data_IF_955295829151
#
_entry.id   IF_955295829151
#
_cell.length_a   1.000
_cell.length_b   1.000
_cell.length_c   1.000
_cell.angle_alpha   90.00
_cell.angle_beta   90.00
_cell.angle_gamma   90.00
#
_symmetry.space_group_name_H-M   'P 1'
#
loop_
_entity.id
_entity.type
_entity.pdbx_description
1 polymer ?
#
# COMPACT_ATOMS: atom_id res chain seq x y z
N UNK A 1 -0.59 -42.64 -50.14
CA UNK A 1 0.39 -41.90 -49.11
C UNK A 1 -0.46 -41.14 -48.31
N UNK A 2 -0.98 -41.38 -47.13
CA UNK A 2 -1.57 -40.04 -46.08
C UNK A 2 -0.46 -39.63 -45.15
N UNK A 3 -0.77 -38.12 -44.93
CA UNK A 3 0.42 -37.19 -44.35
C UNK A 3 -0.28 -37.56 -43.01
N UNK A 4 0.23 -37.94 -41.42
CA UNK A 4 0.18 -38.01 -40.52
C UNK A 4 -0.01 -36.70 -39.68
N UNK A 5 -1.07 -36.05 -39.14
CA UNK A 5 -1.12 -34.78 -38.76
C UNK A 5 0.04 -35.45 -37.21
N UNK A 6 1.13 -34.52 -36.36
CA UNK A 6 1.40 -34.14 -35.30
C UNK A 6 0.99 -33.42 -34.65
N UNK A 7 0.11 -33.44 -33.34
CA UNK A 7 -0.75 -32.68 -32.92
C UNK A 7 0.29 -32.51 -31.35
N UNK A 8 0.81 -31.01 -31.39
CA UNK A 8 1.92 -30.48 -30.41
C UNK A 8 1.09 -30.34 -29.16
N UNK A 9 1.24 -30.97 -27.92
CA UNK A 9 0.57 -30.63 -26.63
C UNK A 9 2.07 -29.92 -26.20
N UNK A 10 0.97 -28.48 -25.96
CA UNK A 10 1.49 -27.49 -24.83
C UNK A 10 1.55 -27.85 -23.59
N UNK A 11 2.49 -28.01 -23.15
CA UNK A 11 2.46 -28.39 -21.35
C UNK A 11 3.24 -26.82 -20.87
N UNK A 12 2.35 -25.94 -20.24
CA UNK A 12 2.42 -24.81 -19.29
C UNK A 12 2.85 -25.22 -17.79
N UNK A 13 4.28 -25.99 -17.68
CA UNK A 13 4.28 -25.89 -16.51
C UNK A 13 4.07 -24.35 -15.25
N UNK A 14 3.28 -24.59 -14.32
CA UNK A 14 3.38 -23.47 -12.96
C UNK A 14 4.48 -23.38 -12.29
N UNK A 15 5.30 -22.85 -12.44
CA UNK A 15 6.53 -22.68 -11.65
C UNK A 15 5.94 -21.73 -9.92
N UNK A 16 6.01 -22.10 -9.03
CA UNK A 16 5.46 -22.40 -7.66
C UNK A 16 7.21 -22.78 -7.40
N UNK A 17 7.66 -21.58 -6.90
CA UNK A 17 9.32 -20.88 -6.27
C UNK A 17 8.87 -20.83 -4.71
N UNK A 18 8.97 -21.59 -4.03
CA UNK A 18 8.77 -22.14 -2.82
C UNK A 18 10.72 -22.08 -2.76
N UNK A 19 11.34 -21.34 -2.13
CA UNK A 19 12.79 -21.37 -1.73
C UNK A 19 12.76 -21.58 -0.19
N UNK A 20 13.02 -22.70 -0.02
CA UNK A 20 14.40 -23.16 1.51
C UNK A 20 15.57 -23.24 1.08
N UNK A 21 16.16 -22.18 1.71
CA UNK A 21 17.72 -22.39 1.40
C UNK A 21 18.06 -21.57 2.63
N UNK A 22 19.36 -22.14 3.42
CA UNK A 22 19.74 -21.98 4.86
C UNK A 22 21.57 -21.53 4.18
N UNK A 23 21.91 -20.58 4.62
CA UNK A 23 23.39 -20.52 5.25
C UNK A 23 24.31 -20.34 4.33
N UNK A 24 24.69 -19.06 4.23
CA UNK A 24 26.68 -19.09 3.75
C UNK A 24 26.99 -17.81 3.32
N UNK A 25 27.68 -16.97 3.63
CA UNK A 25 28.61 -15.87 3.15
C UNK A 25 28.23 -14.65 2.52
N UNK A 26 28.90 -13.52 2.67
CA UNK A 26 28.79 -12.34 1.94
C UNK A 26 28.22 -11.08 2.22
N UNK A 27 28.55 -9.93 3.16
CA UNK A 27 27.92 -8.89 3.51
C UNK A 27 27.99 -7.75 2.21
N UNK A 28 26.27 -7.56 1.92
CA UNK A 28 25.87 -6.31 1.83
C UNK A 28 25.23 -6.30 3.01
N UNK A 29 25.13 -4.83 3.28
CA UNK A 29 24.50 -4.64 5.35
C UNK A 29 22.97 -4.49 5.36
N UNK A 30 22.54 -6.02 5.36
CA UNK A 30 21.44 -6.15 5.50
C UNK A 30 21.07 -5.94 6.92
N UNK A 31 20.71 -4.73 7.57
CA UNK A 31 20.63 -4.66 8.64
C UNK A 31 18.93 -4.96 9.13
N UNK A 32 18.83 -5.63 10.15
CA UNK A 32 17.53 -6.49 10.41
C UNK A 32 16.60 -5.37 10.52
N UNK A 33 15.74 -5.51 10.96
CA UNK A 33 14.18 -4.63 11.57
C UNK A 33 14.38 -4.60 12.82
N UNK A 34 14.64 -3.23 13.68
CA UNK A 34 14.80 -2.74 14.91
C UNK A 34 13.73 -3.43 15.68
N UNK A 35 13.56 -4.28 16.71
CA UNK A 35 13.15 -4.98 17.87
C UNK A 35 12.32 -3.67 19.03
N UNK A 36 11.22 -2.82 18.61
CA UNK A 36 10.92 -2.49 19.61
C UNK A 36 9.74 -3.55 20.32
N UNK A 37 9.95 -3.09 21.74
CA UNK A 37 9.07 -4.09 22.92
C UNK A 37 7.29 -3.80 22.37
N UNK A 38 6.71 -4.67 22.52
CA UNK A 38 5.53 -4.47 22.47
C UNK A 38 4.64 -3.79 23.96
N UNK A 39 3.75 -3.15 23.61
CA UNK A 39 3.31 -2.23 24.55
C UNK A 39 1.75 -2.55 24.48
N UNK A 40 1.25 -2.52 25.28
CA UNK A 40 -0.38 -2.83 26.02
C UNK A 40 -0.84 -1.46 25.15
N UNK A 41 -0.55 -0.28 25.69
CA UNK A 41 -1.45 0.91 25.54
C UNK A 41 -0.06 1.67 25.01
N UNK A 42 -0.69 2.87 24.34
CA UNK A 42 -0.36 4.28 24.17
C UNK A 42 -1.35 5.52 24.81
N UNK A 43 -1.46 6.29 26.23
CA UNK A 43 -3.20 6.55 26.33
C UNK A 43 -2.93 7.69 25.99
N UNK A 44 -1.96 8.61 25.35
CA UNK A 44 -2.45 9.90 24.61
C UNK A 44 -2.37 9.65 22.89
N UNK A 45 -2.27 8.42 22.51
CA UNK A 45 -2.99 8.16 21.12
C UNK A 45 -4.44 8.14 21.24
N UNK A 46 -5.05 8.98 20.10
CA UNK A 46 -6.34 8.93 19.75
C UNK A 46 -6.97 7.86 19.00
N UNK A 47 -8.20 8.08 19.05
CA UNK A 47 -8.93 7.51 18.24
C UNK A 47 -8.81 5.81 17.80
N UNK A 48 -8.72 4.74 16.97
CA UNK A 48 -8.86 3.70 16.30
C UNK A 48 -8.17 2.72 15.16
N UNK A 49 -7.08 2.63 15.66
CA UNK A 49 -6.49 1.79 14.24
C UNK A 49 -7.39 0.90 13.76
N UNK A 50 -7.18 0.61 12.60
CA UNK A 50 -8.01 -0.84 11.54
C UNK A 50 -7.15 -1.03 10.63
N UNK A 51 -6.90 -2.46 10.23
CA UNK A 51 -6.11 -2.86 9.44
C UNK A 51 -6.74 -4.43 9.17
N UNK A 52 -6.23 -5.10 7.95
CA UNK A 52 -6.83 -6.14 7.49
C UNK A 52 -6.17 -7.29 8.21
N UNK A 53 -6.74 -8.47 8.78
CA UNK A 53 -5.31 -9.45 9.07
C UNK A 53 -6.35 -10.71 8.54
N UNK A 54 -5.68 -11.59 7.73
CA UNK A 54 -6.72 -12.98 7.46
C UNK A 54 -7.64 -12.43 6.46
N UNK A 55 -8.73 -13.02 6.66
CA UNK A 55 -10.16 -13.08 6.61
C UNK A 55 -10.99 -12.31 7.32
N UNK A 56 -10.14 -11.18 8.38
CA UNK A 56 -10.43 -10.17 9.02
C UNK A 56 -10.62 -9.05 8.69
N UNK A 57 -11.55 -7.96 9.40
CA UNK A 57 -10.89 -6.60 9.62
C UNK A 57 -10.66 -6.20 11.36
N UNK A 58 -9.25 -6.08 11.43
CA UNK A 58 -9.22 -5.92 13.11
C UNK A 58 -9.21 -4.43 13.35
N UNK A 59 -9.36 -4.15 14.85
CA UNK A 59 -9.66 -2.54 15.15
C UNK A 59 -8.85 -2.64 16.31
N UNK A 60 -8.32 -1.65 16.58
CA UNK A 60 -7.82 -1.51 17.90
C UNK A 60 -7.52 -0.07 18.96
N UNK A 61 -8.60 0.46 19.81
CA UNK A 61 -8.08 1.81 20.06
C UNK A 61 -6.60 1.79 20.98
N UNK A 62 -5.83 2.22 20.36
CA UNK A 62 -4.57 2.30 20.89
C UNK A 62 -4.21 3.08 22.57
N UNK A 63 -5.22 3.60 23.18
CA UNK A 63 -5.14 3.79 24.49
C UNK A 63 -5.95 3.23 25.33
N UNK A 64 -6.07 2.52 25.11
CA UNK A 64 -7.30 1.46 25.99
C UNK A 64 -6.18 -0.13 25.89
N UNK A 65 -5.75 -0.64 24.29
CA UNK A 65 -5.60 -1.55 23.92
C UNK A 65 -6.39 -2.76 23.35
N UNK A 66 -7.78 -1.67 23.95
CA UNK A 66 -8.87 -2.68 23.44
C UNK A 66 -9.06 -3.04 21.88
N UNK A 67 -9.26 -4.19 21.39
CA UNK A 67 -9.25 -4.75 20.17
C UNK A 67 -10.42 -5.11 19.93
N UNK A 68 -11.24 -5.30 18.75
CA UNK A 68 -12.36 -5.60 18.30
C UNK A 68 -12.52 -5.84 16.48
N UNK A 69 -12.99 -7.27 16.40
CA UNK A 69 -13.13 -7.59 14.99
C UNK A 69 -14.21 -6.73 14.34
N UNK A 70 -14.14 -6.36 13.23
CA UNK A 70 -15.02 -4.99 12.31
C UNK A 70 -16.28 -6.07 11.63
N UNK A 71 -15.25 -6.96 10.96
CA UNK A 71 -15.69 -7.73 10.08
C UNK A 71 -15.19 -9.30 9.62
N UNK A 72 -15.69 -10.15 8.90
CA UNK A 72 -15.03 -11.50 8.93
C UNK A 72 -15.80 -11.95 7.61
N UNK A 73 -14.66 -12.41 6.58
CA UNK A 73 -14.97 -12.74 5.26
C UNK A 73 -15.12 -14.58 5.59
N UNK A 74 -15.64 -15.25 4.58
CA UNK A 74 -15.22 -16.68 4.46
C UNK A 74 -14.13 -16.99 4.38
N UNK A 75 -13.83 -18.52 5.04
CA UNK A 75 -12.18 -19.22 4.97
C UNK A 75 -11.28 -18.70 3.77
N UNK A 76 -11.97 -18.97 2.81
CA UNK A 76 -11.08 -18.74 1.33
C UNK A 76 -11.24 -17.43 0.87
N UNK A 77 -11.56 -16.17 1.84
CA UNK A 77 -11.25 -14.49 1.30
C UNK A 77 -10.74 -14.06 2.28
N UNK A 78 -9.73 -13.14 2.14
CA UNK A 78 -8.99 -12.45 2.54
C UNK A 78 -8.91 -10.85 2.31
N UNK A 79 -9.49 -10.34 3.57
CA UNK A 79 -9.28 -8.38 2.96
C UNK A 79 -7.96 -8.08 2.98
N UNK A 80 -8.05 -6.75 2.37
CA UNK A 80 -6.73 -6.12 2.23
C UNK A 80 -7.10 -4.77 1.76
N UNK A 81 -5.61 -3.95 2.68
CA UNK A 81 -5.75 -2.45 2.24
C UNK A 81 -7.48 -1.61 2.56
N UNK A 82 -8.34 -1.32 3.72
CA UNK A 82 -9.19 -0.95 4.52
C UNK A 82 -8.72 0.72 3.81
N UNK A 83 -9.99 1.03 3.10
CA UNK A 83 -10.06 2.70 3.57
C UNK A 83 -11.28 3.17 4.12
N UNK A 84 -11.49 4.40 5.19
CA UNK A 84 -12.86 4.95 5.40
C UNK A 84 -13.03 5.81 4.41
N UNK A 85 -14.57 5.87 4.36
CA UNK A 85 -15.18 6.81 3.61
C UNK A 85 -15.27 8.22 4.84
N UNK A 86 -15.50 9.26 4.15
CA UNK A 86 -15.48 10.14 4.53
C UNK A 86 -16.33 10.54 5.80
N UNK A 87 -17.29 10.03 5.82
CA UNK A 87 -18.46 10.07 6.69
C UNK A 87 -18.19 8.96 8.24
N UNK A 88 -17.13 8.31 7.56
CA UNK A 88 -16.70 7.61 8.72
C UNK A 88 -17.55 6.33 9.17
N UNK A 89 -18.50 6.20 8.14
CA UNK A 89 -19.79 4.86 8.03
C UNK A 89 -19.43 3.67 7.10
N UNK A 90 -18.58 4.03 6.14
CA UNK A 90 -18.05 2.71 5.46
C UNK A 90 -16.68 2.67 5.45
N UNK A 91 -16.37 1.13 5.24
CA UNK A 91 -14.85 0.83 4.70
C UNK A 91 -14.84 0.29 3.67
N UNK A 92 -14.12 0.81 2.59
CA UNK A 92 -13.61 0.22 1.06
C UNK A 92 -12.97 -0.98 1.53
N UNK A 93 -12.92 -1.90 1.14
CA UNK A 93 -11.61 -2.81 0.70
C UNK A 93 -11.76 -3.53 -0.50
N UNK A 94 -10.19 -3.59 -0.48
CA UNK A 94 -9.69 -4.95 -1.39
C UNK A 94 -9.93 -6.74 -0.95
N UNK A 95 -10.35 -7.80 -1.53
CA UNK A 95 -10.55 -8.71 -1.30
C UNK A 95 -10.31 -9.61 -2.16
N UNK A 96 -8.93 -10.22 -1.46
CA UNK A 96 -8.53 -11.57 -2.47
C UNK A 96 -8.69 -13.10 -2.05
N UNK A 97 -8.94 -13.81 -3.25
CA UNK A 97 -9.46 -14.77 -3.33
C UNK A 97 -8.38 -16.02 -3.62
N UNK A 98 -8.25 -16.87 -3.87
CA UNK A 98 -6.86 -18.26 -4.08
C UNK A 98 -7.24 -18.91 -4.71
N UNK A 99 -8.74 -19.40 -4.99
CA UNK A 99 -8.74 -20.80 -5.91
C UNK A 99 -9.72 -20.26 -7.00
N UNK A 100 -8.99 -20.75 -8.39
CA UNK A 100 -10.45 -20.92 -9.79
C UNK A 100 -11.62 -20.94 -9.49
N UNK A 101 -12.92 -20.59 -9.98
CA UNK A 101 -11.92 -19.65 -11.24
C UNK A 101 -12.52 -18.09 -10.81
N UNK A 102 -12.58 -18.19 -9.46
CA UNK A 102 -12.86 -16.72 -8.49
C UNK A 102 -11.07 -16.17 -8.39
N UNK A 103 -10.23 -16.83 -8.68
CA UNK A 103 -9.15 -15.80 -8.21
C UNK A 103 -8.98 -14.55 -8.65
N UNK A 104 -8.71 -13.73 -8.37
CA UNK A 104 -8.65 -12.33 -8.34
C UNK A 104 -8.77 -11.56 -7.15
N UNK A 105 -9.02 -10.18 -7.23
CA UNK A 105 -8.91 -9.38 -5.92
C UNK A 105 -10.33 -8.49 -6.40
N UNK A 106 -11.07 -8.20 -5.60
CA UNK A 106 -12.58 -7.36 -6.03
C UNK A 106 -12.13 -6.44 -4.90
N UNK A 107 -13.16 -5.48 -4.99
CA UNK A 107 -13.05 -4.33 -4.03
C UNK A 107 -14.30 -4.53 -3.51
N UNK A 108 -14.84 -4.26 -2.16
CA UNK A 108 -15.99 -4.10 -1.10
C UNK A 108 -16.14 -3.50 -0.11
N UNK A 109 -17.36 -2.95 -0.01
CA UNK A 109 -17.49 -2.02 1.00
C UNK A 109 -18.28 -3.08 2.47
N UNK A 110 -17.55 -2.40 3.33
CA UNK A 110 -17.90 -3.25 4.36
C UNK A 110 -18.40 -1.99 5.97
N UNK A 111 -19.82 -1.90 6.46
CA UNK A 111 -20.17 -1.07 7.55
C UNK A 111 -19.28 -1.12 8.47
N UNK A 112 -18.76 0.05 9.06
CA UNK A 112 -18.03 0.61 10.08
C UNK A 112 -18.27 -0.79 11.37
N UNK A 113 -19.48 -0.72 11.12
CA UNK A 113 -19.93 -2.08 12.38
C UNK A 113 -20.33 -3.64 12.40
N UNK A 114 -19.48 -3.24 11.00
CA UNK A 114 -19.61 -4.73 10.19
C UNK A 114 -21.00 -5.33 9.31
N UNK A 115 -22.30 -4.74 9.81
CA UNK A 115 -23.78 -5.17 9.68
C UNK A 115 -23.77 -5.52 8.31
N UNK A 116 -23.03 -5.04 7.39
CA UNK A 116 -22.87 -4.99 5.70
C UNK A 116 -21.75 -5.28 5.36
N UNK A 117 -21.64 -6.48 4.43
CA UNK A 117 -20.35 -6.79 3.78
C UNK A 117 -20.80 -7.56 2.01
N UNK A 118 -20.60 -6.42 1.24
CA UNK A 118 -20.93 -6.47 -0.28
C UNK A 118 -19.70 -6.02 -1.39
N UNK A 119 -19.73 -6.82 -2.11
CA UNK A 119 -18.91 -6.84 -3.45
C UNK A 119 -19.49 -4.69 -3.63
N UNK A 120 -18.74 -4.52 -4.65
CA UNK A 120 -19.22 -2.93 -4.94
C UNK A 120 -18.48 -3.51 -6.93
N UNK A 121 -17.55 -3.74 -7.25
CA UNK A 121 -16.90 -4.24 -8.12
C UNK A 121 -15.98 -5.22 -8.31
N UNK A 122 -16.37 -6.36 -9.32
CA UNK A 122 -15.69 -7.57 -9.14
C UNK A 122 -14.30 -7.33 -10.27
N UNK A 123 -13.03 -7.93 -10.46
CA UNK A 123 -12.68 -7.98 -11.05
C UNK A 123 -11.98 -7.80 -11.89
N UNK A 124 -13.47 -8.75 -12.97
CA UNK A 124 -13.55 -9.34 -14.01
C UNK A 124 -14.10 -7.74 -14.96
N UNK A 125 -14.77 -7.17 -14.07
CA UNK A 125 -15.95 -6.17 -14.69
C UNK A 125 -14.94 -4.79 -14.42
N UNK A 126 -13.61 -5.06 -13.72
CA UNK A 126 -12.57 -3.92 -13.98
C UNK A 126 -11.15 -4.11 -15.18
N UNK A 127 -11.53 -5.07 -15.75
CA UNK A 127 -10.48 -5.66 -16.35
C UNK A 127 -9.07 -6.33 -15.86
N UNK A 128 -9.16 -6.53 -14.88
CA UNK A 128 -8.06 -6.87 -13.30
C UNK A 128 -7.80 -7.06 -11.89
N UNK A 129 -7.37 -7.60 -11.33
CA UNK A 129 -7.25 -7.43 -10.33
C UNK A 129 -7.24 -6.31 -9.71
N UNK A 130 -8.39 -5.44 -8.84
CA UNK A 130 -8.22 -4.21 -7.56
C UNK A 130 -7.21 -4.37 -6.47
N UNK A 131 -6.68 -3.13 -6.34
CA UNK A 131 -6.60 -3.10 -4.86
C UNK A 131 -6.21 -1.48 -4.57
N UNK A 132 -5.88 -1.13 -3.29
CA UNK A 132 -5.50 -0.43 -2.47
C UNK A 132 -6.56 1.09 -2.74
N UNK A 133 -7.68 0.87 -2.31
CA UNK A 133 -9.01 1.84 -2.34
C UNK A 133 -8.29 2.79 -1.59
N UNK A 134 -9.39 3.90 -1.98
CA UNK A 134 -8.86 5.03 -1.11
C UNK A 134 -10.15 6.15 -1.60
N UNK A 135 -10.64 6.61 -0.67
CA UNK A 135 -12.07 7.44 -0.79
C UNK A 135 -11.63 8.75 -1.29
N UNK A 136 -12.66 9.43 -2.15
CA UNK A 136 -12.84 11.04 -2.27
C UNK A 136 -13.61 11.36 -1.17
N UNK A 137 -13.05 12.90 -0.83
CA UNK A 137 -13.57 13.62 0.79
C UNK A 137 -15.06 13.97 0.47
N UNK A 138 -16.16 14.11 -0.90
CA UNK A 138 -16.79 14.03 -0.94
C UNK A 138 -18.02 12.52 -0.51
N UNK A 139 -17.05 11.59 -0.37
CA UNK A 139 -17.91 10.56 -1.04
C UNK A 139 -18.59 10.00 -2.04
N UNK A 140 -18.55 10.57 -3.13
CA UNK A 140 -18.74 9.96 -4.36
C UNK A 140 -17.83 8.77 -5.20
N UNK A 141 -16.99 9.01 -4.89
CA UNK A 141 -15.87 7.96 -5.47
C UNK A 141 -14.92 7.03 -4.65
N UNK A 142 -14.71 5.68 -5.20
CA UNK A 142 -13.22 5.38 -4.67
C UNK A 142 -11.65 5.07 -5.49
N UNK A 143 -11.35 5.84 -5.70
CA UNK A 143 -9.98 5.52 -6.08
C UNK A 143 -9.58 3.94 -6.33
N UNK A 144 -8.55 3.70 -6.94
CA UNK A 144 -8.40 2.01 -6.60
C UNK A 144 -6.81 1.72 -8.05
N UNK A 145 -5.78 0.86 -7.52
CA UNK A 145 -5.30 0.42 -8.73
C UNK A 145 -6.18 -0.87 -9.19
N UNK A 146 -5.35 -0.73 -10.68
CA UNK A 146 -5.86 -2.32 -11.23
C UNK A 146 -4.46 -2.76 -11.42
N UNK A 147 -3.90 -3.81 -11.31
CA UNK A 147 -2.56 -4.42 -11.02
C UNK A 147 -2.11 -4.73 -12.61
N UNK A 148 -0.95 -4.08 -12.99
CA UNK A 148 -0.11 -4.60 -14.19
C UNK A 148 -0.01 -5.88 -14.59
N UNK A 149 0.21 -7.14 -13.99
CA UNK A 149 0.23 -8.42 -13.88
C UNK A 149 -0.97 -8.97 -14.33
N UNK A 150 -2.27 -8.62 -13.95
CA UNK A 150 -3.71 -9.38 -14.24
C UNK A 150 -4.51 -8.66 -14.55
N UNK A 151 -3.74 -7.38 -15.63
CA UNK A 151 -4.40 -6.52 -16.73
C UNK A 151 -3.25 -6.59 -18.09
N UNK A 152 -4.00 -6.99 -19.11
CA UNK A 152 -3.49 -6.93 -20.72
C UNK A 152 -2.88 -5.80 -21.09
N UNK A 153 -4.08 -4.85 -20.61
CA UNK A 153 -3.50 -2.73 -20.52
C UNK A 153 -2.35 -2.59 -20.15
N UNK A 154 -1.70 -3.06 -18.75
CA UNK A 154 -0.96 -2.62 -17.86
C UNK A 154 -1.44 -2.25 -17.12
N UNK A 155 -0.69 -1.23 -16.00
CA UNK A 155 -1.22 -1.54 -14.27
C UNK A 155 -2.14 -0.01 -14.93
N UNK A 156 -3.28 0.34 -13.86
CA UNK A 156 -3.84 1.82 -13.57
C UNK A 156 -4.30 1.96 -12.37
N UNK A 157 -3.71 3.57 -12.37
CA UNK A 157 -5.18 4.25 -11.24
C UNK A 157 -6.74 4.28 -12.11
N UNK A 158 -7.85 3.82 -11.42
CA UNK A 158 -9.30 3.78 -11.68
C UNK A 158 -9.84 4.47 -10.41
N UNK A 159 -10.91 5.30 -11.23
CA UNK A 159 -11.84 5.59 -10.05
C UNK A 159 -13.10 4.74 -10.51
N UNK A 160 -14.04 4.59 -9.54
CA UNK A 160 -15.69 4.14 -9.26
C UNK A 160 -16.44 4.67 -8.32
N UNK A 161 -17.66 5.26 -9.36
CA UNK A 161 -18.52 5.42 -8.08
C UNK A 161 -18.49 4.41 -6.74
N UNK A 162 -19.09 5.38 -5.87
CA UNK A 162 -19.24 5.05 -4.36
C UNK A 162 -20.82 3.56 -4.30
N UNK A 163 -21.58 4.49 -5.34
CA UNK A 163 -22.80 3.73 -5.18
C UNK A 163 -22.69 2.01 -6.12
N UNK A 164 -21.56 2.32 -6.77
CA UNK A 164 -21.51 0.98 -7.93
C UNK A 164 -21.62 1.70 -9.52
N UNK A 165 -20.93 1.13 -10.60
CA UNK A 165 -20.96 1.34 -11.57
C UNK A 165 -20.21 1.64 -12.86
N UNK A 166 -19.39 2.37 -14.12
CA UNK A 166 -18.64 1.58 -14.56
C UNK A 166 -17.24 2.08 -14.05
N UNK A 167 -16.16 1.62 -13.96
CA UNK A 167 -15.05 1.83 -13.49
C UNK A 167 -14.45 2.87 -14.77
N UNK A 168 -13.58 3.97 -14.56
CA UNK A 168 -12.69 4.92 -15.33
C UNK A 168 -11.41 4.65 -15.20
N UNK A 169 -10.31 4.58 -16.40
CA UNK A 169 -9.35 4.76 -16.02
C UNK A 169 -9.20 6.03 -15.64
N UNK A 170 -8.03 6.45 -14.89
CA UNK A 170 -6.83 7.87 -15.07
C UNK A 170 -6.26 8.04 -15.45
N UNK A 171 -4.95 6.99 -14.82
CA UNK A 171 -3.41 7.14 -14.89
C UNK A 171 -2.89 5.95 -14.94
N UNK A 172 -2.61 5.63 -16.33
CA UNK A 172 -1.50 4.84 -16.69
C UNK A 172 -0.04 4.13 -15.72
N UNK A 173 0.00 3.38 -15.36
CA UNK A 173 1.25 2.61 -14.76
C UNK A 173 1.50 3.27 -13.51
N UNK A 174 0.26 4.28 -13.07
CA UNK A 174 0.40 4.92 -11.24
C UNK A 174 0.05 3.50 -10.21
N UNK A 175 0.28 3.80 -9.26
CA UNK A 175 -0.03 2.62 -7.86
C UNK A 175 -0.41 3.79 -6.65
N UNK A 176 -0.93 2.82 -6.09
CA UNK A 176 -1.48 3.44 -4.54
C UNK A 176 -1.74 5.09 -4.64
N UNK A 177 -3.03 4.71 -5.59
CA UNK A 177 -3.63 6.50 -5.22
C UNK A 177 -4.34 7.36 -4.05
N UNK A 178 -4.14 8.30 -3.31
CA UNK A 178 -4.58 9.10 -2.56
C UNK A 178 -5.34 10.39 -2.86
N UNK A 179 -6.14 10.40 -2.94
CA UNK A 179 -6.52 11.86 -2.88
C UNK A 179 -6.45 12.95 -1.74
N UNK A 180 -6.33 14.07 -2.02
CA UNK A 180 -5.86 15.39 -0.86
C UNK A 180 -7.77 15.18 -0.37
N UNK A 181 -7.37 15.49 1.39
CA UNK A 181 -8.58 16.20 1.91
C UNK A 181 -9.53 16.64 1.28
N UNK A 182 -8.87 18.66 0.43
CA UNK A 182 -9.99 19.13 -0.29
C UNK A 182 -10.46 18.79 -1.51
N UNK A 183 -10.20 17.58 -2.16
CA UNK A 183 -10.51 16.67 -3.02
C UNK A 183 -10.04 17.06 -4.40
N UNK A 184 -8.74 18.11 -4.45
CA UNK A 184 -8.38 18.83 -5.69
C UNK A 184 -7.50 17.72 -6.19
N UNK A 185 -6.50 17.12 -5.25
CA UNK A 185 -5.15 16.80 -5.56
C UNK A 185 -4.89 15.71 -5.95
N UNK A 186 -4.84 14.33 -6.60
CA UNK A 186 -4.65 12.77 -6.82
C UNK A 186 -3.27 12.94 -6.45
N UNK A 187 -2.58 12.07 -5.36
CA UNK A 187 -1.27 11.71 -5.25
C UNK A 187 -1.38 10.44 -5.15
N UNK A 188 -0.43 9.29 -6.14
CA UNK A 188 -0.18 8.36 -6.34
C UNK A 188 1.52 8.06 -6.70
N UNK A 189 1.98 6.53 -6.68
CA UNK A 189 3.56 6.45 -6.84
C UNK A 189 3.90 6.11 -8.21
N UNK A 190 4.93 6.51 -8.88
CA UNK A 190 5.20 5.78 -10.22
C UNK A 190 6.67 5.18 -9.93
N UNK A 191 6.99 3.85 -10.68
CA UNK A 191 8.15 2.78 -10.64
C UNK A 191 8.51 3.53 -11.73
N UNK A 192 9.73 3.54 -11.76
CA UNK A 192 10.71 3.29 -13.61
C UNK A 192 11.48 1.71 -12.97
N UNK A 193 11.21 0.80 -14.07
CA UNK A 193 11.83 -0.41 -13.88
C UNK A 193 12.69 -0.69 -13.65
N UNK A 194 13.45 0.33 -14.83
CA UNK A 194 14.67 0.24 -15.53
C UNK A 194 15.51 0.69 -14.72
N UNK A 195 15.43 1.84 -14.03
CA UNK A 195 16.24 2.59 -13.56
C UNK A 195 16.08 1.93 -12.01
N UNK A 196 15.57 1.12 -11.95
CA UNK A 196 15.37 1.06 -10.32
C UNK A 196 14.67 1.99 -8.93
N UNK A 197 13.95 3.06 -9.80
CA UNK A 197 13.43 4.37 -8.83
C UNK A 197 11.91 4.12 -8.57
N UNK A 198 11.71 4.74 -7.72
CA UNK A 198 10.43 5.30 -7.69
C UNK A 198 9.98 6.82 -7.19
N UNK A 199 9.15 7.14 -7.55
CA UNK A 199 8.62 8.57 -7.19
C UNK A 199 7.29 9.22 -6.74
N UNK A 200 7.01 9.93 -6.14
CA UNK A 200 5.50 10.43 -6.09
C UNK A 200 5.30 11.60 -7.23
N UNK A 201 4.57 11.30 -7.34
CA UNK A 201 3.53 11.97 -8.41
C UNK A 201 2.29 12.53 -8.05
N UNK A 202 2.17 13.99 -8.25
CA UNK A 202 1.04 14.25 -8.31
C UNK A 202 -0.06 14.98 -9.48
N UNK A 203 -1.49 14.48 -9.54
CA UNK A 203 -2.68 14.91 -11.05
C UNK A 203 -3.79 15.59 -10.59
N UNK A 204 -4.32 16.37 -11.24
CA UNK A 204 -5.35 16.40 -11.21
C UNK A 204 -6.51 15.26 -10.90
N UNK A 205 -7.46 15.22 -10.22
CA UNK A 205 -8.70 13.67 -9.36
C UNK A 205 -8.81 13.25 -10.72
N UNK A 206 -8.93 14.17 -11.84
CA UNK A 206 -9.25 12.73 -13.36
C UNK A 206 -7.91 12.47 -13.55
N UNK A 207 -6.59 12.23 -12.97
CA UNK A 207 -5.42 12.19 -13.43
C UNK A 207 -5.01 12.95 -14.66
N UNK A 208 -5.14 14.03 -15.07
CA UNK A 208 -4.34 14.81 -16.14
C UNK A 208 -3.53 15.76 -15.25
N UNK A 209 -2.88 16.54 -15.65
CA UNK A 209 -1.82 17.56 -15.49
C UNK A 209 -0.69 16.58 -14.48
N UNK A 210 -0.47 15.26 -14.68
CA UNK A 210 0.25 13.99 -13.73
C UNK A 210 1.63 14.79 -14.20
N UNK A 211 2.32 14.97 -12.78
CA UNK A 211 4.01 15.51 -12.89
C UNK A 211 4.49 15.12 -11.34
N UNK A 212 5.99 14.44 -10.97
CA UNK A 212 6.40 14.12 -10.32
C UNK A 212 6.30 15.24 -8.80
N UNK A 213 6.43 14.64 -7.84
CA UNK A 213 6.77 15.76 -6.83
C UNK A 213 8.51 15.78 -6.06
N UNK A 214 8.74 16.79 -5.94
CA UNK A 214 10.08 17.49 -6.09
C UNK A 214 10.41 16.79 -4.77
N UNK A 215 12.25 16.25 -4.79
CA UNK A 215 13.01 15.52 -3.81
C UNK A 215 12.15 14.16 -3.32
N UNK A 216 11.24 13.51 -4.04
CA UNK A 216 10.49 12.13 -3.61
C UNK A 216 11.36 11.04 -4.51
N UNK A 217 12.47 11.01 -5.17
CA UNK A 217 13.42 9.80 -5.95
C UNK A 217 13.84 9.36 -5.36
N UNK A 218 13.13 7.85 -5.06
CA UNK A 218 14.01 6.99 -4.01
C UNK A 218 14.60 5.78 -4.97
N UNK A 219 14.96 4.76 -4.38
CA UNK A 219 15.05 3.47 -4.75
C UNK A 219 13.66 2.62 -5.20
N UNK A 220 12.65 2.93 -3.88
CA UNK A 220 11.60 2.72 -3.84
C UNK A 220 10.85 3.29 -2.84
N UNK A 221 9.62 3.66 -3.29
CA UNK A 221 8.70 4.30 -2.82
C UNK A 221 7.46 4.21 -2.84
N UNK A 222 6.87 4.24 -2.02
CA UNK A 222 5.29 3.40 -1.57
C UNK A 222 3.96 3.79 -0.84
N UNK A 223 3.02 3.68 -1.35
CA UNK A 223 2.07 4.36 -0.28
C UNK A 223 1.62 5.59 0.70
N UNK A 224 1.54 6.55 0.06
CA UNK A 224 1.30 7.96 0.08
C UNK A 224 0.00 8.13 0.84
N UNK A 225 0.00 8.82 1.92
CA UNK A 225 -0.63 8.95 2.60
C UNK A 225 -1.25 10.96 2.96
N UNK A 226 -2.39 10.99 2.51
CA UNK A 226 -2.04 13.14 2.97
C UNK A 226 -1.89 12.97 4.76
N UNK A 227 -1.83 13.85 5.15
CA UNK A 227 -1.73 14.63 6.59
C UNK A 227 -3.50 14.94 6.54
N UNK A 228 -3.90 15.25 8.03
CA UNK A 228 -5.41 15.75 7.66
C UNK A 228 -5.65 16.97 7.44
N UNK A 229 -4.63 18.01 7.66
CA UNK A 229 -4.97 19.09 6.94
C UNK A 229 -4.54 19.04 5.55
N UNK A 230 -3.96 18.17 4.57
CA UNK A 230 -3.55 18.11 3.16
C UNK A 230 -2.42 18.54 2.90
N UNK A 231 -1.29 19.28 3.80
CA UNK A 231 0.01 20.17 3.87
C UNK A 231 0.94 18.81 3.45
N UNK A 232 0.53 17.77 4.43
CA UNK A 232 2.03 16.81 4.19
C UNK A 232 1.99 15.81 3.38
N UNK A 233 2.71 15.00 2.97
CA UNK A 233 2.39 13.66 2.62
C UNK A 233 3.86 12.60 3.09
N UNK A 234 3.02 11.56 3.95
CA UNK A 234 3.37 10.36 4.69
C UNK A 234 3.75 9.23 3.56
N UNK A 235 4.95 8.98 3.53
CA UNK A 235 4.99 7.45 2.50
C UNK A 235 5.90 6.71 2.64
N UNK A 236 5.85 5.53 2.56
CA UNK A 236 6.91 4.42 2.68
C UNK A 236 8.20 4.39 1.96
N UNK A 237 9.82 4.44 2.34
CA UNK A 237 10.72 4.48 1.01
C UNK A 237 11.80 3.87 1.73
N UNK A 238 12.62 3.29 0.85
CA UNK A 238 14.48 2.37 1.26
C UNK A 238 15.41 3.43 0.94
N UNK A 239 16.02 3.25 1.74
CA UNK A 239 17.01 4.08 1.80
C UNK A 239 16.91 5.77 2.01
N UNK A 240 17.69 6.48 1.85
CA UNK A 240 17.84 7.84 1.55
C UNK A 240 17.54 8.41 0.12
N UNK A 241 17.67 9.79 -0.48
CA UNK A 241 16.24 10.52 -1.35
C UNK A 241 17.84 10.29 -2.65
N UNK A 242 17.47 9.85 -3.53
CA UNK A 242 18.29 10.33 -4.59
C UNK A 242 18.66 11.40 -4.90
N UNK A 243 19.69 11.94 -5.05
CA UNK A 243 20.24 13.57 -5.50
C UNK A 243 19.66 13.67 -7.10
N UNK A 244 18.97 14.91 -7.44
CA UNK A 244 18.91 15.06 -8.85
C UNK A 244 20.73 15.17 -9.74
N UNK A 245 21.19 14.00 -9.81
CA UNK A 245 22.59 14.57 -10.80
C UNK A 245 24.10 14.90 -9.88
N UNK A 246 24.93 14.19 -9.97
CA UNK A 246 26.13 14.14 -10.80
C UNK A 246 26.50 13.18 -11.31
N UNK A 247 26.19 13.48 -13.41
CA UNK A 247 27.00 12.74 -13.93
C UNK A 247 28.14 12.23 -13.66
N UNK A 248 28.13 10.81 -13.46
CA UNK A 248 29.50 9.93 -13.18
C UNK A 248 29.10 7.99 -14.14
N UNK A 249 29.63 7.47 -15.19
CA UNK A 249 29.26 6.93 -15.42
C UNK A 249 30.40 6.04 -15.65
N UNK A 250 30.36 5.42 -14.27
CA UNK A 250 30.84 3.74 -14.02
C UNK A 250 29.98 2.85 -13.55
N UNK A 251 29.26 2.17 -14.33
CA UNK A 251 28.63 0.90 -13.87
C UNK A 251 29.87 -0.17 -14.34
N UNK A 252 30.43 -1.01 -12.86
CA UNK A 252 30.81 -1.63 -13.29
C UNK A 252 30.16 -3.18 -14.31
N UNK A 253 31.28 -3.10 -15.45
CA UNK A 253 30.94 -4.50 -16.19
C UNK A 253 30.19 -5.56 -15.88
N UNK A 254 30.74 -6.42 -14.64
CA UNK A 254 30.02 -7.68 -13.98
C UNK A 254 30.08 -7.49 -12.69
N UNK A 255 28.29 -7.26 -12.30
CA UNK A 255 28.06 -7.66 -10.83
C UNK A 255 26.84 -8.51 -11.12
N UNK A 256 26.47 -9.21 -10.19
CA UNK A 256 25.45 -9.60 -10.26
C UNK A 256 24.11 -9.06 -10.47
N UNK A 257 23.46 -9.24 -11.21
CA UNK A 257 22.18 -8.69 -10.92
C UNK A 257 21.37 -9.24 -9.88
N UNK A 258 20.67 -8.42 -8.45
CA UNK A 258 20.57 -8.70 -7.33
C UNK A 258 18.66 -9.14 -7.56
N UNK A 259 17.90 -9.53 -7.74
CA UNK A 259 16.84 -10.19 -7.33
C UNK A 259 16.49 -9.88 -6.11
N UNK A 260 16.26 -8.02 -5.97
CA UNK A 260 16.02 -7.72 -4.65
C UNK A 260 14.23 -8.18 -4.14
N UNK A 261 14.25 -9.64 -4.12
CA UNK A 261 12.80 -10.12 -3.49
C UNK A 261 12.38 -10.11 -2.18
N UNK A 262 14.09 -9.68 -1.13
CA UNK A 262 13.53 -9.36 0.16
C UNK A 262 14.47 -8.64 1.10
N UNK A 263 14.57 -7.88 1.71
CA UNK A 263 15.60 -7.07 2.56
C UNK A 263 16.07 -5.77 2.70
N UNK A 264 15.44 -4.95 2.00
CA UNK A 264 16.11 -3.60 1.73
C UNK A 264 15.07 -2.89 3.22
N UNK A 265 15.39 -2.05 3.94
CA UNK A 265 14.54 -1.64 5.49
C UNK A 265 13.99 -0.72 4.68
N UNK A 266 12.53 -0.50 4.65
CA UNK A 266 11.76 0.77 4.81
C UNK A 266 11.44 1.31 5.65
N UNK A 267 11.13 2.66 5.57
CA UNK A 267 10.73 3.50 7.46
C UNK A 267 9.81 4.71 6.20
N UNK A 268 9.16 5.57 7.42
CA UNK A 268 8.09 6.20 7.38
C UNK A 268 9.06 7.17 6.64
N UNK A 269 8.48 7.86 6.40
CA UNK A 269 9.33 9.73 6.05
C UNK A 269 7.95 10.68 5.36
N UNK A 270 8.45 11.82 5.43
CA UNK A 270 7.44 13.08 5.26
C UNK A 270 7.70 14.11 4.13
N UNK A 271 7.05 14.83 3.47
CA UNK A 271 7.34 15.80 2.66
C UNK A 271 6.03 16.50 2.53
N UNK A 272 6.17 18.13 1.88
CA UNK A 272 5.10 18.90 1.87
C UNK A 272 4.51 18.25 0.52
N UNK A 273 3.37 18.55 0.39
CA UNK A 273 2.62 18.19 -0.82
C UNK A 273 3.42 18.70 -2.24
N UNK A 274 3.84 19.86 -2.22
CA UNK A 274 4.57 20.77 -3.24
C UNK A 274 5.97 20.38 -3.77
N UNK A 275 6.64 19.46 -3.09
CA UNK A 275 7.87 18.74 -2.62
C UNK A 275 8.73 19.73 -1.45
N UNK A 276 10.37 19.07 -2.06
CA UNK A 276 10.90 19.60 -0.65
C UNK A 276 11.92 18.87 -0.15
N UNK A 277 12.27 18.75 1.21
CA UNK A 277 13.50 18.18 1.44
C UNK A 277 12.16 16.68 2.24
N UNK A 278 12.40 15.83 1.87
CA UNK A 278 11.57 14.44 2.70
C UNK A 278 12.83 14.25 4.39
N UNK A 279 11.45 14.52 5.50
CA UNK A 279 11.86 14.16 6.72
C UNK A 279 11.66 13.12 6.79
N UNK A 280 12.94 11.94 7.52
CA UNK A 280 12.67 10.46 7.84
C UNK A 280 12.13 10.52 9.24
N UNK A 281 10.92 9.76 9.38
CA UNK A 281 10.37 10.08 10.52
C UNK A 281 10.34 8.49 11.74
N UNK A 282 10.83 7.21 11.06
CA UNK A 282 10.95 6.51 11.89
C UNK A 282 12.78 5.34 11.16
N UNK A 283 13.37 4.73 11.99
CA UNK A 283 14.41 3.56 11.67
C UNK A 283 13.87 2.67 12.39
N UNK A 284 12.88 2.02 11.93
CA UNK A 284 12.31 0.50 12.24
C UNK A 284 12.73 -0.31 11.61
N UNK A 285 13.01 -0.24 10.09
CA UNK A 285 13.04 -0.88 8.93
C UNK A 285 12.94 -2.08 8.63
N UNK A 286 11.77 -1.80 8.79
CA UNK A 286 10.59 -2.85 8.03
C UNK A 286 10.83 -3.14 6.65
N UNK A 287 9.60 -3.88 6.69
CA UNK A 287 9.43 -4.50 4.93
C UNK A 287 8.32 -3.89 4.35
N UNK A 288 8.04 -2.94 3.47
CA UNK A 288 7.19 -1.96 2.81
C UNK A 288 6.25 -2.24 3.44
N UNK A 289 6.15 -1.01 4.85
CA UNK A 289 5.24 -0.61 6.19
C UNK A 289 3.66 0.08 4.81
N UNK A 290 2.41 0.29 5.35
CA UNK A 290 1.98 0.89 4.76
C UNK A 290 1.46 1.94 6.13
N UNK A 291 1.13 3.10 5.77
CA UNK A 291 1.22 4.43 6.74
C UNK A 291 -0.21 4.78 7.16
N UNK A 292 -0.63 5.38 8.19
CA UNK A 292 -2.01 5.84 8.65
C UNK A 292 -1.44 7.33 9.45
N UNK A 293 -1.94 8.36 9.00
CA UNK A 293 -2.09 9.55 10.03
C UNK A 293 -2.75 9.79 10.88
N UNK A 294 -2.68 10.01 12.48
CA UNK A 294 -4.28 10.41 13.14
C UNK A 294 -4.83 11.45 12.89
N UNK A 295 -6.04 11.54 13.22
CA UNK A 295 -7.21 12.34 12.84
C UNK A 295 -6.76 13.73 13.49
N UNK A 296 -5.85 13.73 14.57
CA UNK A 296 -5.28 15.27 14.87
C UNK A 296 -3.76 15.12 14.30
N UNK A 297 -3.45 14.89 13.78
CA UNK A 297 -2.37 14.72 12.97
C UNK A 297 -0.62 14.88 13.76
N UNK A 298 -0.77 14.67 14.76
CA UNK A 298 0.12 14.54 16.06
C UNK A 298 1.32 12.92 15.64
N UNK A 299 0.28 11.71 14.67
CA UNK A 299 1.13 10.25 15.25
C UNK A 299 1.07 10.13 13.89
N UNK A 300 1.80 9.32 13.50
CA UNK A 300 2.03 8.09 12.02
C UNK A 300 1.68 6.99 12.63
N UNK A 301 1.09 6.09 12.28
CA UNK A 301 0.64 4.80 12.02
C UNK A 301 1.40 3.68 11.36
N UNK A 302 2.23 2.86 11.68
CA UNK A 302 2.53 1.97 10.41
C UNK A 302 2.38 0.43 10.77
N UNK A 303 2.07 0.18 10.11
CA UNK A 303 2.10 -1.34 10.05
C UNK A 303 3.00 -1.80 8.94
N UNK A 304 3.59 -2.83 9.20
CA UNK A 304 5.30 -3.72 8.83
C UNK A 304 4.87 -5.20 8.96
N UNK A 305 6.34 -5.37 8.94
CA UNK A 305 6.09 -6.97 9.20
C UNK A 305 5.90 -7.61 10.06
N UNK A 306 6.86 -6.72 11.20
CA UNK A 306 6.69 -7.83 12.64
C UNK A 306 5.89 -6.60 13.81
N UNK A 307 5.29 -5.62 13.10
CA UNK A 307 4.02 -5.15 14.08
C UNK A 307 3.35 -3.77 13.23
N UNK A 308 2.75 -3.68 14.24
CA UNK A 308 1.68 -2.33 13.85
C UNK A 308 2.58 -1.49 15.06
N UNK A 309 3.01 -0.19 14.56
CA UNK A 309 3.86 0.84 15.56
C UNK A 309 2.75 2.19 15.47
N UNK A 310 3.31 2.82 16.24
CA UNK A 310 2.87 4.67 16.22
C UNK A 310 4.30 5.69 16.57
N UNK A 311 4.28 6.49 15.35
CA UNK A 311 5.50 7.13 16.13
C UNK A 311 4.84 8.49 15.99
N UNK A 312 5.30 9.04 17.60
CA UNK A 312 4.54 10.19 17.69
C UNK A 312 5.89 11.88 17.43
N UNK A 313 4.88 12.37 16.37
CA UNK A 313 5.83 13.41 15.47
C UNK A 313 6.48 14.43 16.50
N UNK A 314 6.38 14.38 17.32
CA UNK A 314 6.80 16.08 18.37
C UNK A 314 8.34 15.78 18.82
N UNK A 315 8.80 14.39 19.18
CA UNK A 315 9.60 13.68 19.94
C UNK A 315 10.42 12.69 19.26
N UNK A 316 9.36 12.19 18.02
CA UNK A 316 10.10 10.30 17.20
C UNK A 316 10.04 9.01 17.96
N UNK A 317 9.13 9.30 19.32
CA UNK A 317 9.34 8.32 20.32
C UNK A 317 8.29 7.08 19.39
N UNK A 318 8.87 5.64 19.19
CA UNK A 318 8.30 4.97 18.30
C UNK A 318 7.75 3.79 19.47
N UNK A 319 6.45 3.13 19.46
CA UNK A 319 5.79 2.54 20.06
C UNK A 319 5.30 1.05 19.12
N UNK A 320 5.35 0.24 19.94
CA UNK A 320 4.86 -1.05 19.07
C UNK A 320 3.58 -1.42 19.88
N UNK A 321 2.38 -1.48 19.00
CA UNK A 321 0.90 -2.02 20.05
C UNK A 321 0.42 -2.98 19.07
N UNK A 322 1.11 -3.94 18.09
CA UNK A 322 0.64 -5.37 17.92
C UNK A 322 1.49 -6.18 16.95
N UNK A 323 1.71 -7.17 17.29
CA UNK A 323 2.76 -8.23 16.52
C UNK A 323 1.61 -8.30 14.97
N UNK A 324 2.42 -8.05 13.66
CA UNK A 324 1.80 -8.43 12.51
C UNK A 324 1.33 -9.51 12.26
N UNK A 325 -0.03 -9.98 11.38
CA UNK A 325 -0.76 -10.42 10.98
C UNK A 325 -1.48 -10.03 9.46
N UNK A 326 -1.27 -8.96 8.92
CA UNK A 326 -1.93 -8.79 7.67
C UNK A 326 -1.94 -7.46 7.38
N UNK A 327 -2.69 -6.76 6.48
CA UNK A 327 -2.51 -5.87 5.27
C UNK A 327 -3.25 -4.40 5.62
N UNK A 328 -2.84 -3.18 5.17
CA UNK A 328 -3.42 -1.86 5.08
C UNK A 328 -3.64 -1.21 6.58
N UNK A 329 -3.41 -0.13 6.74
CA UNK A 329 -3.80 0.61 7.80
C UNK A 329 -4.45 1.96 7.56
N UNK A 330 -5.75 2.14 8.69
CA UNK A 330 -6.02 3.85 8.81
C UNK A 330 -6.71 3.81 10.28
N UNK A 331 -6.39 4.99 10.27
CA UNK A 331 -6.97 5.47 11.39
C UNK A 331 -8.15 6.89 11.51
N UNK A 332 -9.02 6.09 12.75
CA UNK A 332 -10.19 6.73 12.43
C UNK A 332 -10.24 7.25 14.06
N UNK A 333 -11.33 8.52 13.58
CA UNK A 333 -11.59 9.07 15.03
C UNK A 333 -12.49 8.68 16.02
N UNK A 334 -12.04 9.15 17.53
CA UNK A 334 -13.12 8.20 18.43
C UNK A 334 -14.87 8.39 18.27
#
# INVERSE_FOLDING_TARGET
MPRKSRVVAVLVAALVVMLVGACGGGNAGTQAPVNVPLTSSVPDAPGTLVWSSGNTIQAMEPATGKRTTVATLPENRYFASPALSPDGRTIAAATFQVKPPEAGSDLYVVSRDGSEVKPLVKFQDAGGSLGYPSWSPDGAYIYAIVNASASPEGGWIVRVPAGGGPVEKLVKGGNYPVISPDGKTLVFTKTDVAAQTGELWRANPDGTDAKPIPGTRFAGVLRPVFSPDGATIGFSANADPLQASASSPHLPLFGPSVALAHGIPWDAWTVPIDGGTPVRRSSIREDQPVLAWSPDGKWLGMNGELGVYLIRLSDGKVYRIADRVGTGLIWLNK
#
